data_IF_132005525445
#
_entry.id   IF_132005525445
#
_cell.length_a   1.000
_cell.length_b   1.000
_cell.length_c   1.000
_cell.angle_alpha   90.00
_cell.angle_beta   90.00
_cell.angle_gamma   90.00
#
_symmetry.space_group_name_H-M   'P 1'
#
loop_
_entity.id
_entity.type
_entity.pdbx_description
1 polymer ?
#
# COMPACT_ATOMS: atom_id res chain seq x y z
N UNK A 1 26.74 -16.28 38.82
CA UNK A 1 27.89 -16.69 37.91
C UNK A 1 27.71 -16.15 36.64
N UNK A 2 29.35 -15.69 35.88
CA UNK A 2 29.59 -14.51 35.06
C UNK A 2 28.47 -15.50 33.49
N UNK A 3 28.51 -16.74 33.58
CA UNK A 3 27.64 -17.39 32.68
C UNK A 3 26.22 -16.80 32.57
N UNK A 4 25.64 -16.55 33.38
CA UNK A 4 24.28 -16.04 33.40
C UNK A 4 24.17 -14.75 33.39
N UNK A 5 24.92 -13.72 33.58
CA UNK A 5 25.06 -12.62 33.19
C UNK A 5 25.60 -12.39 31.52
N UNK A 6 26.18 -13.45 31.16
CA UNK A 6 26.45 -13.29 29.38
C UNK A 6 25.24 -13.28 28.67
N UNK A 7 24.21 -14.10 29.17
CA UNK A 7 23.13 -15.00 28.89
C UNK A 7 22.20 -13.90 28.71
N UNK A 8 22.24 -13.03 30.04
CA UNK A 8 20.89 -12.11 30.53
C UNK A 8 21.36 -11.02 29.33
N UNK A 9 22.70 -10.24 29.19
CA UNK A 9 23.04 -9.43 28.06
C UNK A 9 22.46 -9.56 26.87
N UNK A 10 23.01 -11.07 26.27
CA UNK A 10 22.84 -11.58 25.12
C UNK A 10 21.11 -11.21 24.36
N UNK A 11 20.36 -11.54 25.96
CA UNK A 11 19.16 -11.75 25.35
C UNK A 11 18.27 -10.22 25.08
N UNK A 12 19.18 -9.64 26.03
CA UNK A 12 18.79 -8.16 26.23
C UNK A 12 19.37 -7.62 25.20
N UNK A 13 20.29 -7.86 24.45
CA UNK A 13 20.58 -7.01 23.31
C UNK A 13 19.94 -7.66 22.09
N UNK A 14 19.34 -8.89 21.75
CA UNK A 14 18.62 -9.52 20.54
C UNK A 14 17.15 -8.87 20.70
N UNK A 15 16.54 -8.55 21.86
CA UNK A 15 15.46 -8.09 22.28
C UNK A 15 15.07 -6.42 21.71
N UNK A 16 16.17 -5.92 22.27
CA UNK A 16 16.18 -4.57 21.80
C UNK A 16 16.78 -4.23 19.96
N UNK A 17 17.56 -5.42 19.27
CA UNK A 17 17.55 -5.00 18.49
C UNK A 17 16.13 -5.85 17.58
N UNK A 18 15.55 -6.89 17.99
CA UNK A 18 14.02 -7.40 17.47
C UNK A 18 13.14 -5.98 17.50
N UNK A 19 13.45 -5.22 18.52
CA UNK A 19 12.01 -4.40 19.28
C UNK A 19 12.36 -2.97 17.95
N UNK A 20 13.86 -2.51 18.17
CA UNK A 20 14.26 -1.71 16.85
C UNK A 20 13.70 -2.04 15.09
N UNK A 21 14.00 -3.25 15.16
CA UNK A 21 13.25 -3.98 13.68
C UNK A 21 12.14 -3.81 13.21
N UNK A 22 11.25 -3.87 14.22
CA UNK A 22 9.76 -3.89 14.60
C UNK A 22 9.21 -2.66 14.51
N UNK A 23 9.14 -1.23 15.50
CA UNK A 23 9.21 0.05 14.80
C UNK A 23 9.13 0.52 13.34
N UNK A 24 10.44 -0.03 13.10
CA UNK A 24 10.98 0.48 11.71
C UNK A 24 10.26 -0.12 10.41
N UNK A 25 9.54 -1.04 11.16
CA UNK A 25 8.82 -1.58 9.65
C UNK A 25 7.33 -1.52 9.81
N UNK A 26 6.70 -0.82 11.25
CA UNK A 26 5.45 -0.30 11.70
C UNK A 26 5.07 0.90 10.93
N UNK A 27 6.23 2.25 10.83
CA UNK A 27 6.37 3.50 10.19
C UNK A 27 6.05 3.18 8.79
N UNK A 28 6.75 2.11 8.24
CA UNK A 28 6.32 2.05 6.43
C UNK A 28 5.03 1.75 6.39
N UNK A 29 4.34 1.04 7.26
CA UNK A 29 2.86 0.66 6.81
C UNK A 29 1.66 2.06 6.81
N UNK A 30 1.94 2.79 7.53
CA UNK A 30 0.93 3.36 7.72
C UNK A 30 0.78 4.73 6.74
N UNK A 31 2.18 5.01 6.10
CA UNK A 31 2.09 5.94 5.32
C UNK A 31 1.90 5.35 3.58
N UNK A 32 1.50 3.92 3.28
CA UNK A 32 1.09 3.53 2.40
C UNK A 32 -0.35 3.50 1.87
N UNK A 33 -1.13 3.63 3.08
CA UNK A 33 -2.46 3.79 3.20
C UNK A 33 -3.26 4.76 2.77
N UNK A 34 -2.21 6.16 2.63
CA UNK A 34 -2.36 7.51 1.70
C UNK A 34 -2.10 7.98 0.39
N UNK A 35 -2.24 6.53 -0.59
CA UNK A 35 -1.94 6.90 -1.94
C UNK A 35 -3.05 6.90 -2.42
N UNK A 36 -4.28 7.37 -1.85
CA UNK A 36 -5.32 7.81 -2.42
C UNK A 36 -5.54 9.51 -1.98
N UNK A 37 -4.32 9.48 -2.96
CA UNK A 37 -4.08 11.26 -2.76
C UNK A 37 -5.58 12.10 -2.39
N UNK A 38 -6.29 12.77 -1.71
CA UNK A 38 -6.70 13.97 -2.17
C UNK A 38 -6.59 15.41 -3.12
N UNK A 39 -7.02 14.82 -4.77
CA UNK A 39 -6.31 15.64 -5.51
C UNK A 39 -5.83 14.88 -6.77
N UNK A 40 -6.27 13.79 -7.08
CA UNK A 40 -6.41 12.59 -8.37
C UNK A 40 -7.56 12.95 -8.85
N UNK A 41 -8.49 13.66 -8.13
CA UNK A 41 -10.09 14.29 -8.76
C UNK A 41 -9.64 14.96 -9.91
N UNK A 42 -9.73 15.17 -10.79
CA UNK A 42 -10.32 16.54 -11.74
C UNK A 42 -11.02 16.96 -11.31
N UNK A 43 -10.24 18.78 -11.50
CA UNK A 43 -11.68 19.51 -11.19
C UNK A 43 -12.89 19.38 -11.78
N UNK A 44 -13.91 19.87 -10.62
CA UNK A 44 -15.66 19.26 -11.08
C UNK A 44 -16.05 19.58 -12.37
N UNK A 45 -15.52 20.79 -13.01
CA UNK A 45 -15.78 21.23 -14.55
C UNK A 45 -15.32 20.09 -15.25
N UNK A 46 -14.84 19.11 -14.94
CA UNK A 46 -14.48 17.94 -15.58
C UNK A 46 -15.61 16.56 -15.82
N UNK A 47 -16.20 17.51 -14.80
CA UNK A 47 -17.48 16.43 -14.37
C UNK A 47 -18.45 17.18 -14.92
N UNK A 48 -19.04 15.94 -16.64
CA UNK A 48 -20.11 16.54 -17.11
C UNK A 48 -21.92 16.11 -16.96
N UNK A 49 -22.27 17.39 -16.39
CA UNK A 49 -23.62 17.42 -15.54
C UNK A 49 -24.86 16.29 -16.75
N UNK A 50 -24.79 15.46 -16.13
CA UNK A 50 -25.80 14.69 -16.95
C UNK A 50 -25.27 13.76 -18.35
N UNK A 51 -23.58 13.38 -18.15
CA UNK A 51 -23.30 12.52 -18.82
C UNK A 51 -22.79 11.08 -18.04
N UNK A 52 -23.46 10.42 -17.92
CA UNK A 52 -23.06 9.09 -18.61
C UNK A 52 -22.17 8.72 -19.38
N UNK A 53 -21.58 9.82 -19.84
CA UNK A 53 -20.54 9.31 -20.97
C UNK A 53 -19.79 7.89 -20.64
N UNK A 54 -20.73 6.97 -21.26
CA UNK A 54 -20.17 5.14 -21.53
C UNK A 54 -19.04 5.32 -21.99
N UNK A 55 -18.26 6.12 -21.82
CA UNK A 55 -16.70 5.95 -22.77
C UNK A 55 -15.58 5.11 -22.07
N UNK A 56 -16.06 4.35 -21.31
CA UNK A 56 -14.78 3.19 -20.61
C UNK A 56 -15.50 1.72 -20.84
N UNK A 57 -14.68 0.76 -21.34
CA UNK A 57 -15.14 -0.76 -21.42
C UNK A 57 -15.14 -1.22 -19.92
N UNK A 58 -15.24 -2.10 -20.30
CA UNK A 58 -15.11 -3.19 -18.57
C UNK A 58 -13.91 -3.21 -18.28
N UNK A 59 -13.44 -3.40 -16.93
CA UNK A 59 -12.29 -3.56 -16.69
C UNK A 59 -11.66 -5.07 -16.50
N UNK A 60 -10.47 -4.93 -16.97
CA UNK A 60 -9.85 -6.20 -17.16
C UNK A 60 -9.41 -6.80 -15.99
N UNK A 61 -8.43 -8.38 -16.15
CA UNK A 61 -8.17 -8.89 -15.00
C UNK A 61 -7.33 -8.21 -14.32
N UNK A 62 -7.27 -7.71 -12.98
CA UNK A 62 -6.55 -7.69 -12.12
C UNK A 62 -4.86 -8.28 -12.39
N UNK A 63 -3.93 -7.51 -11.89
CA UNK A 63 -2.49 -8.40 -11.72
C UNK A 63 -2.34 -9.22 -10.46
N UNK A 64 -2.03 -9.92 -10.55
CA UNK A 64 -1.24 -10.58 -8.72
C UNK A 64 -0.70 -9.52 -7.57
N UNK A 65 -1.00 -9.63 -7.03
CA UNK A 65 -0.11 -8.47 -5.63
C UNK A 65 1.06 -8.90 -6.15
N UNK A 66 1.51 -7.45 -5.37
CA UNK A 66 2.99 -7.76 -6.01
C UNK A 66 3.88 -8.14 -4.54
N UNK A 67 3.18 -8.72 -3.62
CA UNK A 67 3.62 -9.59 -2.70
C UNK A 67 2.14 -10.01 -1.90
N UNK A 68 2.53 -11.38 -1.42
CA UNK A 68 1.86 -12.19 -0.50
C UNK A 68 1.80 -11.97 0.44
N UNK A 69 2.47 -11.26 1.07
CA UNK A 69 2.16 -10.96 2.92
C UNK A 69 2.77 -9.41 2.93
N UNK A 70 2.36 -8.47 3.83
CA UNK A 70 2.85 -7.37 3.90
C UNK A 70 2.52 -6.12 3.54
N UNK A 71 1.02 -6.25 2.89
CA UNK A 71 0.72 -5.13 1.81
C UNK A 71 1.48 -5.25 0.37
N UNK A 72 0.56 -5.62 -0.58
CA UNK A 72 1.43 -5.40 -1.75
C UNK A 72 -0.14 -4.59 -2.58
N UNK A 73 0.69 -4.14 -4.00
CA UNK A 73 -0.66 -3.42 -4.53
C UNK A 73 -0.95 -4.19 -5.95
N UNK A 74 -2.31 -4.43 -6.59
CA UNK A 74 -2.57 -5.02 -7.66
C UNK A 74 -3.31 -4.05 -8.76
N UNK A 75 -3.06 -4.14 -9.73
CA UNK A 75 -3.69 -2.98 -10.92
C UNK A 75 -4.64 -3.63 -12.16
N UNK A 76 -5.29 -2.90 -12.02
CA UNK A 76 -6.72 -3.84 -13.63
C UNK A 76 -6.46 -1.93 -14.37
N UNK A 77 -7.00 -2.31 -15.80
CA UNK A 77 -7.03 -1.75 -16.73
C UNK A 77 -8.32 -1.61 -17.63
N UNK A 78 -8.84 -0.58 -18.07
CA UNK A 78 -10.22 -0.91 -18.88
C UNK A 78 -9.63 0.29 -20.14
N UNK A 79 -10.59 0.22 -21.16
CA UNK A 79 -10.37 0.83 -22.48
C UNK A 79 -11.47 2.07 -22.23
N UNK A 80 -10.79 2.82 -22.59
CA UNK A 80 -11.71 4.21 -23.27
C UNK A 80 -12.48 4.06 -24.35
N UNK A 81 -13.37 3.57 -24.36
CA UNK A 81 -14.57 3.32 -25.60
C UNK A 81 -15.13 4.79 -26.20
N UNK A 82 -14.48 5.78 -26.92
CA UNK A 82 -15.32 6.96 -27.32
C UNK A 82 -16.53 6.39 -28.18
N UNK A 83 -17.54 6.62 -28.09
CA UNK A 83 -18.92 6.64 -28.88
C UNK A 83 -19.09 7.92 -29.31
N UNK A 84 -18.52 8.69 -30.82
CA UNK A 84 -18.94 9.36 -31.58
C UNK A 84 -20.36 10.01 -31.76
#
# INVERSE_FOLDING_TARGET
SLLVAVIVLSNCIAWTASRHHYTHNVSGHRSRHRRQGKGLYLSSSYVIPGGEGTGWGDWGDSTPCSRTCGGGVASQKRICLKFG
#
